data_IF_870334381114
#
_entry.id   IF_870334381114
#
_cell.length_a   1.000
_cell.length_b   1.000
_cell.length_c   1.000
_cell.angle_alpha   90.00
_cell.angle_beta   90.00
_cell.angle_gamma   90.00
#
_symmetry.space_group_name_H-M   'P 1'
#
loop_
_entity.id
_entity.type
_entity.pdbx_description
1 polymer ?
#
# COMPACT_ATOMS: atom_id res chain seq x y z
N UNK A 1 -59.42 15.82 48.08
CA UNK A 1 -60.37 15.29 48.08
C UNK A 1 -61.04 14.20 47.22
N UNK A 2 -61.22 13.00 47.02
CA UNK A 2 -62.32 12.14 46.65
C UNK A 2 -62.61 12.41 45.34
N UNK A 3 -62.22 11.52 44.56
CA UNK A 3 -63.35 11.24 43.14
C UNK A 3 -64.58 11.34 42.76
N UNK A 4 -64.85 10.88 41.37
CA UNK A 4 -66.47 10.33 41.23
C UNK A 4 -67.33 11.30 40.41
N UNK A 5 -67.48 11.37 39.10
CA UNK A 5 -68.68 11.08 38.66
C UNK A 5 -68.52 10.58 37.07
N UNK A 6 -69.29 9.25 36.94
CA UNK A 6 -69.35 8.68 35.28
C UNK A 6 -70.55 9.07 35.00
N UNK A 7 -70.31 9.82 33.47
CA UNK A 7 -71.72 8.97 32.76
C UNK A 7 -71.34 9.68 31.30
N UNK A 8 -71.01 8.38 30.64
CA UNK A 8 -71.63 7.70 29.26
C UNK A 8 -72.38 9.20 28.47
N UNK A 9 -71.69 9.39 26.77
CA UNK A 9 -72.45 9.57 25.57
C UNK A 9 -71.49 8.88 24.72
N UNK A 10 -72.27 7.45 24.21
CA UNK A 10 -71.56 7.36 23.05
C UNK A 10 -71.54 7.87 21.28
N UNK A 11 -70.75 8.29 20.62
CA UNK A 11 -71.25 8.44 19.48
C UNK A 11 -69.34 8.01 18.58
N UNK A 12 -70.22 6.92 17.76
CA UNK A 12 -69.21 6.32 17.08
C UNK A 12 -69.23 7.11 16.10
N UNK A 13 -68.06 7.46 15.53
CA UNK A 13 -67.71 7.94 14.26
C UNK A 13 -66.82 7.29 13.57
N UNK A 14 -66.53 6.14 13.03
CA UNK A 14 -65.77 5.36 12.03
C UNK A 14 -65.14 6.29 11.49
N UNK A 15 -63.90 6.88 11.58
CA UNK A 15 -62.75 7.39 10.25
C UNK A 15 -62.28 7.01 10.07
N UNK A 16 -62.41 5.62 8.65
CA UNK A 16 -61.27 5.05 8.11
C UNK A 16 -60.33 6.01 7.45
N UNK A 17 -59.26 6.18 7.93
CA UNK A 17 -57.85 6.27 7.29
C UNK A 17 -56.97 5.21 7.23
N UNK A 18 -57.24 4.84 5.85
CA UNK A 18 -56.71 4.33 4.98
C UNK A 18 -55.33 4.25 4.64
N UNK A 19 -54.17 4.35 5.59
CA UNK A 19 -52.64 4.30 4.99
C UNK A 19 -52.33 3.46 3.95
N UNK A 20 -51.46 3.31 2.97
CA UNK A 20 -50.52 2.38 2.14
C UNK A 20 -49.79 2.19 3.23
N UNK A 21 -49.67 1.15 3.39
CA UNK A 21 -48.15 0.80 4.11
C UNK A 21 -47.82 -0.09 2.82
N UNK A 22 -46.11 0.92 2.36
CA UNK A 22 -45.23 0.77 1.68
C UNK A 22 -44.21 0.22 2.46
N UNK A 23 -44.45 -1.56 2.64
CA UNK A 23 -42.96 -2.31 2.73
C UNK A 23 -42.05 -2.22 1.53
N UNK A 24 -41.49 -1.40 2.44
CA UNK A 24 -40.14 -1.10 1.35
C UNK A 24 -38.66 -1.96 2.06
N UNK A 25 -39.15 -3.32 1.25
CA UNK A 25 -38.14 -4.76 2.06
C UNK A 25 -36.86 -4.54 0.92
N UNK A 26 -36.46 -3.23 0.97
CA UNK A 26 -34.54 -3.36 0.42
C UNK A 26 -33.72 -3.87 1.38
N UNK A 27 -33.47 -5.23 1.45
CA UNK A 27 -32.59 -5.85 2.01
C UNK A 27 -31.27 -5.05 1.29
N UNK A 28 -31.14 -3.85 2.50
CA UNK A 28 -29.53 -3.47 2.31
C UNK A 28 -28.36 -4.68 3.00
N UNK A 29 -28.25 -5.32 1.90
CA UNK A 29 -27.31 -6.41 2.61
C UNK A 29 -25.80 -6.33 1.89
N UNK A 30 -25.94 -5.05 1.62
CA UNK A 30 -24.62 -4.27 1.20
C UNK A 30 -24.55 -3.42 2.80
N UNK A 31 -24.83 -2.66 3.67
CA UNK A 31 -24.37 -1.96 4.33
C UNK A 31 -24.12 -2.94 5.83
N UNK A 32 -24.40 -4.09 5.66
CA UNK A 32 -23.77 -4.95 6.87
C UNK A 32 -22.66 -5.58 5.88
N UNK A 33 -22.27 -4.87 5.09
CA UNK A 33 -20.72 -5.56 4.56
C UNK A 33 -20.01 -3.93 4.39
N UNK A 34 -20.33 -3.04 5.24
CA UNK A 34 -19.20 -1.74 5.19
C UNK A 34 -20.09 -0.62 6.17
N UNK A 35 -19.95 -1.28 7.31
CA UNK A 35 -20.25 -0.27 8.87
C UNK A 35 -18.53 -0.45 9.51
N UNK A 36 -17.78 0.82 9.41
CA UNK A 36 -17.14 1.17 9.93
C UNK A 36 -16.50 2.36 9.54
N UNK A 37 -17.28 3.43 9.10
CA UNK A 37 -16.88 4.33 7.98
C UNK A 37 -16.17 5.67 8.86
N UNK A 38 -16.08 5.56 10.46
CA UNK A 38 -15.34 6.59 11.39
C UNK A 38 -13.66 6.46 11.30
N UNK A 39 -13.31 5.05 11.32
CA UNK A 39 -11.98 4.19 11.30
C UNK A 39 -11.03 4.20 10.04
N UNK A 40 -11.86 4.21 9.00
CA UNK A 40 -10.92 3.81 8.08
C UNK A 40 -9.94 4.83 7.07
N UNK A 41 -8.50 5.28 7.35
CA UNK A 41 -8.17 5.96 6.58
C UNK A 41 -8.26 6.01 5.01
N UNK A 42 -8.17 7.28 4.49
CA UNK A 42 -7.60 7.16 3.02
C UNK A 42 -5.87 6.49 2.59
N UNK A 43 -6.08 6.52 1.48
CA UNK A 43 -4.99 5.57 1.36
C UNK A 43 -3.64 6.40 1.44
N UNK A 44 -3.56 7.84 0.81
CA UNK A 44 -2.67 8.63 0.84
C UNK A 44 -2.17 9.16 2.12
N UNK A 45 -3.46 9.16 3.37
CA UNK A 45 -3.22 9.28 4.83
C UNK A 45 -2.40 7.94 5.53
N UNK A 46 -2.58 6.63 5.31
CA UNK A 46 -2.21 6.31 5.72
C UNK A 46 -0.54 5.55 5.09
N UNK A 47 -0.51 6.03 3.33
CA UNK A 47 0.99 5.81 3.19
C UNK A 47 1.21 6.96 2.46
N UNK A 48 2.08 8.04 3.50
CA UNK A 48 2.42 9.37 3.22
C UNK A 48 3.60 9.08 2.14
N UNK A 49 3.36 9.63 0.77
CA UNK A 49 4.91 9.00 -0.11
C UNK A 49 5.85 10.19 -0.35
N UNK A 50 6.83 10.44 -0.76
CA UNK A 50 7.72 10.91 -0.75
C UNK A 50 9.02 10.58 -1.79
N UNK A 51 10.09 11.59 -2.70
CA UNK A 51 10.87 11.15 -3.35
C UNK A 51 12.15 11.60 -3.32
N UNK A 52 13.33 11.37 -3.59
CA UNK A 52 14.35 12.11 -3.88
C UNK A 52 15.07 11.35 -5.18
N UNK A 53 15.65 12.38 -5.78
CA UNK A 53 16.46 12.02 -7.03
C UNK A 53 17.62 12.49 -6.78
N UNK A 54 18.92 11.55 -6.81
CA UNK A 54 19.90 12.04 -7.09
C UNK A 54 20.57 11.34 -8.88
N UNK A 55 21.52 11.42 -8.88
CA UNK A 55 22.53 11.01 -10.61
C UNK A 55 22.56 9.64 -9.93
N UNK A 56 21.81 8.92 -10.47
CA UNK A 56 22.61 7.69 -10.43
C UNK A 56 21.51 6.47 -9.89
N UNK A 57 20.57 7.54 -9.08
CA UNK A 57 19.43 6.92 -8.06
C UNK A 57 18.03 7.72 -8.01
N UNK A 58 17.01 6.39 -7.74
CA UNK A 58 15.85 7.65 -7.08
C UNK A 58 15.04 6.63 -5.81
N UNK A 59 14.91 7.22 -5.02
CA UNK A 59 14.52 6.80 -3.89
C UNK A 59 13.20 7.41 -3.58
N UNK A 60 12.09 6.85 -3.54
CA UNK A 60 10.62 6.42 -2.82
C UNK A 60 10.94 6.10 -1.15
N UNK A 61 10.03 6.84 -0.81
CA UNK A 61 9.90 6.78 1.18
C UNK A 61 8.54 7.20 1.34
N UNK A 62 8.51 5.95 2.58
CA UNK A 62 7.13 6.37 3.07
C UNK A 62 6.69 6.18 4.45
N UNK A 63 5.91 7.34 4.96
CA UNK A 63 5.16 7.22 6.45
C UNK A 63 3.95 6.94 6.34
N UNK A 64 4.29 5.51 7.26
CA UNK A 64 3.08 4.37 7.24
C UNK A 64 1.96 4.83 8.88
N UNK A 65 1.09 5.25 8.72
CA UNK A 65 0.21 5.18 9.57
C UNK A 65 0.13 4.07 10.87
N UNK A 66 0.35 4.22 12.32
CA UNK A 66 -0.29 2.96 12.65
C UNK A 66 -1.16 2.31 12.57
N UNK A 67 -0.86 0.91 12.68
CA UNK A 67 -1.99 -0.25 12.44
C UNK A 67 -1.88 -0.75 10.72
N UNK A 68 -0.92 0.09 10.23
CA UNK A 68 -1.25 -0.10 8.84
C UNK A 68 0.57 -0.53 8.40
N UNK A 69 0.54 -1.56 7.12
CA UNK A 69 1.61 -1.71 6.76
C UNK A 69 2.24 -1.90 5.46
N UNK A 70 3.05 -1.96 4.38
CA UNK A 70 3.01 -1.89 3.00
C UNK A 70 3.55 -3.37 3.37
N UNK A 71 3.29 -4.33 1.98
CA UNK A 71 3.70 -5.16 1.63
C UNK A 71 5.12 -5.08 0.61
N UNK A 72 6.17 -5.40 0.76
CA UNK A 72 7.51 -6.05 0.32
C UNK A 72 7.77 -6.14 -0.97
N UNK A 73 7.30 -7.58 -1.54
CA UNK A 73 6.72 -7.99 -2.49
C UNK A 73 6.37 -7.09 -3.19
N UNK A 74 4.88 -6.50 -3.10
CA UNK A 74 3.67 -5.52 -3.76
C UNK A 74 4.93 -3.93 -4.09
N UNK A 75 6.28 -3.71 -3.66
CA UNK A 75 6.70 -2.79 -4.02
C UNK A 75 7.95 -2.45 -5.31
N UNK A 76 7.12 -1.82 -6.07
CA UNK A 76 8.05 -1.43 -7.51
C UNK A 76 8.21 -0.12 -8.17
N UNK A 77 9.50 0.05 -8.53
CA UNK A 77 9.51 0.70 -8.97
C UNK A 77 10.05 1.07 -10.74
N UNK A 78 9.45 1.48 -11.50
CA UNK A 78 9.92 1.70 -12.98
C UNK A 78 9.69 2.68 -13.42
N UNK A 79 10.39 2.75 -14.85
CA UNK A 79 10.17 3.90 -15.82
C UNK A 79 9.95 3.41 -17.49
N UNK A 80 9.13 3.84 -18.06
CA UNK A 80 8.79 3.43 -19.81
C UNK A 80 9.70 4.10 -20.68
N UNK A 81 11.16 4.69 -20.09
CA UNK A 81 12.10 5.66 -20.35
C UNK A 81 13.17 5.02 -20.67
N UNK A 82 13.18 4.12 -22.53
CA UNK A 82 14.44 3.06 -22.48
C UNK A 82 15.63 4.03 -22.86
N UNK A 83 16.21 5.47 -22.81
CA UNK A 83 17.19 5.65 -21.98
C UNK A 83 17.62 5.74 -20.85
N UNK A 84 17.13 5.04 -20.14
CA UNK A 84 17.83 5.06 -18.36
C UNK A 84 17.30 3.37 -18.26
N UNK A 85 18.57 2.80 -18.14
CA UNK A 85 19.04 0.95 -17.80
C UNK A 85 18.75 1.21 -15.74
N UNK A 86 18.05 0.71 -15.78
CA UNK A 86 17.64 0.34 -14.12
C UNK A 86 18.15 -0.87 -13.74
N UNK A 87 18.95 -0.97 -12.41
CA UNK A 87 19.19 -2.20 -11.60
C UNK A 87 18.00 -2.54 -10.65
N UNK A 88 18.12 -4.06 -10.31
CA UNK A 88 17.45 -4.39 -8.80
C UNK A 88 16.84 -3.26 -7.91
N UNK A 89 15.58 -3.25 -7.64
CA UNK A 89 15.48 -2.06 -6.58
C UNK A 89 15.95 -2.73 -5.29
N UNK A 90 16.48 -1.55 -4.68
CA UNK A 90 17.18 -2.11 -3.04
C UNK A 90 16.36 -1.52 -2.07
N UNK A 91 15.98 -2.86 -1.11
CA UNK A 91 14.91 -2.22 -0.09
C UNK A 91 15.40 -3.13 1.20
N UNK A 92 15.42 -3.21 2.78
CA UNK A 92 15.23 -3.39 3.36
C UNK A 92 14.71 -4.46 3.86
N UNK A 93 15.19 -5.76 3.74
CA UNK A 93 14.39 -7.19 4.60
C UNK A 93 13.13 -6.77 4.91
N UNK A 94 12.35 -5.76 5.64
CA UNK A 94 11.10 -5.48 6.11
C UNK A 94 11.17 -6.65 7.35
N UNK A 95 9.88 -6.57 7.93
CA UNK A 95 9.73 -7.39 8.97
C UNK A 95 8.42 -8.92 9.08
N UNK A 96 9.21 -10.00 9.25
CA UNK A 96 8.43 -10.86 9.27
C UNK A 96 6.67 -11.24 9.61
N UNK A 97 5.87 -11.19 8.73
CA UNK A 97 4.30 -11.55 9.15
C UNK A 97 3.40 -12.48 8.23
N UNK A 98 3.49 -13.34 9.44
CA UNK A 98 2.54 -14.57 9.16
C UNK A 98 1.53 -14.01 8.12
N UNK A 99 0.67 -14.39 7.73
CA UNK A 99 -0.38 -14.64 6.30
C UNK A 99 -0.89 -15.93 6.97
N UNK A 100 -2.14 -16.11 7.70
CA UNK A 100 -2.90 -16.91 8.23
C UNK A 100 -3.55 -17.06 6.83
N UNK A 101 -3.84 -16.64 5.64
CA UNK A 101 -4.97 -17.03 4.77
C UNK A 101 -4.09 -17.65 3.59
N UNK A 102 -2.96 -17.69 3.53
CA UNK A 102 -1.85 -18.39 2.84
C UNK A 102 -0.78 -19.38 3.76
N UNK A 103 -0.61 -19.25 4.68
CA UNK A 103 0.19 -20.05 5.63
C UNK A 103 1.70 -19.76 5.43
N UNK A 104 2.24 -18.69 4.79
CA UNK A 104 3.43 -17.46 4.11
C UNK A 104 4.00 -16.96 5.51
N UNK A 105 5.07 -16.81 5.68
CA UNK A 105 5.98 -15.61 6.01
C UNK A 105 5.70 -14.36 5.28
N UNK A 106 5.40 -13.46 5.04
CA UNK A 106 5.61 -12.12 4.15
C UNK A 106 6.67 -11.51 4.96
N UNK A 107 7.20 -10.34 4.14
CA UNK A 107 7.92 -9.42 4.43
C UNK A 107 6.89 -7.81 4.61
N UNK A 108 7.08 -7.44 5.34
CA UNK A 108 6.00 -6.21 5.44
C UNK A 108 6.75 -5.12 6.05
N UNK A 109 6.52 -3.44 6.26
CA UNK A 109 7.06 -2.43 6.55
C UNK A 109 5.75 -1.35 7.31
N UNK A 110 6.39 -1.83 8.63
CA UNK A 110 5.09 -0.57 9.44
C UNK A 110 6.71 0.52 9.97
N UNK A 111 5.70 1.82 10.18
CA UNK A 111 6.02 3.56 10.12
C UNK A 111 7.11 3.74 9.23
N UNK A 112 7.86 3.06 8.58
CA UNK A 112 8.94 3.82 7.68
C UNK A 112 9.26 2.53 6.56
N UNK A 113 9.03 2.77 4.76
CA UNK A 113 9.75 1.93 4.45
C UNK A 113 10.33 2.93 2.92
N UNK A 114 11.79 2.37 2.72
CA UNK A 114 12.16 3.00 1.79
C UNK A 114 12.58 2.17 0.38
N UNK A 115 12.18 2.87 -0.47
CA UNK A 115 12.73 1.84 -1.66
C UNK A 115 13.77 2.46 -2.47
N UNK A 116 14.84 2.37 -2.96
CA UNK A 116 15.38 2.71 -3.64
C UNK A 116 15.98 2.08 -5.34
N UNK A 117 15.75 2.50 -6.16
CA UNK A 117 16.06 2.08 -7.99
C UNK A 117 17.38 2.68 -8.47
N UNK A 118 18.52 2.39 -7.71
CA UNK A 118 19.68 2.95 -8.96
C UNK A 118 19.55 2.36 -10.64
N UNK A 119 20.24 3.14 -11.57
CA UNK A 119 19.63 3.42 -12.42
C UNK A 119 21.03 4.26 -13.12
N UNK A 120 21.49 4.08 -14.39
CA UNK A 120 22.31 4.55 -15.20
C UNK A 120 21.56 5.49 -16.58
N UNK A 121 21.48 7.04 -16.64
CA UNK A 121 21.54 7.75 -17.28
C UNK A 121 22.50 8.66 -18.19
N UNK A 122 23.11 8.03 -18.81
CA UNK A 122 24.45 8.74 -20.23
C UNK A 122 24.02 9.32 -21.07
N UNK A 123 23.12 9.93 -20.98
CA UNK A 123 22.69 11.12 -22.36
C UNK A 123 23.99 12.22 -22.56
N UNK A 124 23.32 12.97 -23.46
CA UNK A 124 24.18 14.15 -24.18
C UNK A 124 23.65 15.78 -23.01
N UNK A 125 22.61 15.52 -21.72
CA UNK A 125 22.25 16.57 -21.23
C UNK A 125 21.31 15.77 -20.11
N UNK A 126 20.51 17.01 -19.96
CA UNK A 126 19.40 16.86 -18.92
C UNK A 126 18.47 16.60 -19.51
N UNK A 127 17.34 15.41 -19.31
CA UNK A 127 16.06 14.66 -19.28
C UNK A 127 15.37 14.32 -18.17
N UNK A 128 13.75 15.19 -18.31
CA UNK A 128 12.80 14.71 -18.11
C UNK A 128 12.29 12.94 -17.97
N UNK A 129 12.27 12.66 -16.69
CA UNK A 129 11.87 11.27 -17.01
C UNK A 129 10.92 11.04 -16.10
N UNK A 130 9.58 9.93 -16.26
CA UNK A 130 9.11 9.67 -15.47
C UNK A 130 9.09 8.35 -14.68
N UNK A 131 8.98 7.91 -13.01
CA UNK A 131 9.48 6.80 -12.53
C UNK A 131 7.43 6.76 -12.14
N UNK A 132 7.45 5.39 -12.07
CA UNK A 132 6.09 4.82 -11.79
C UNK A 132 6.24 4.17 -10.15
N UNK A 133 5.89 4.39 -9.33
CA UNK A 133 6.01 3.99 -7.65
C UNK A 133 5.08 3.18 -7.40
N UNK A 134 4.99 1.83 -7.48
CA UNK A 134 4.00 0.49 -6.84
C UNK A 134 4.13 0.46 -5.51
N UNK A 135 2.74 0.18 -5.05
CA UNK A 135 2.95 -0.45 -3.61
C UNK A 135 1.86 -0.55 -3.41
N UNK A 136 1.69 -1.43 -2.25
CA UNK A 136 0.18 -2.23 -1.74
C UNK A 136 0.38 -2.37 -0.21
N UNK A 137 -1.07 -1.73 0.47
CA UNK A 137 -0.63 -1.74 2.19
C UNK A 137 -2.29 -2.64 2.91
N UNK A 138 -2.10 -2.31 4.22
CA UNK A 138 -3.04 -3.02 4.53
C UNK A 138 -2.99 -2.73 5.60
N UNK A 139 -4.49 -2.49 6.19
CA UNK A 139 -4.90 -1.81 8.10
C UNK A 139 -4.66 -3.19 9.02
N UNK A 140 -4.50 -3.26 9.47
CA UNK A 140 -4.54 -4.15 10.48
C UNK A 140 -5.03 -4.06 11.51
N UNK A 141 -5.87 -2.83 11.85
CA UNK A 141 -6.80 -2.20 12.80
C UNK A 141 -8.49 -2.67 12.27
N UNK A 142 -8.37 -2.44 11.24
CA UNK A 142 -10.07 -2.13 9.95
C UNK A 142 -9.87 -3.50 9.42
N UNK A 143 -8.81 -4.82 9.18
CA UNK A 143 -8.54 -5.78 8.51
C UNK A 143 -8.66 -5.48 7.06
N UNK A 144 -8.55 -4.01 6.04
CA UNK A 144 -8.86 -3.88 4.95
C UNK A 144 -7.72 -3.83 4.45
N UNK A 145 -7.61 -4.42 2.89
CA UNK A 145 -6.28 -4.48 2.32
C UNK A 145 -6.88 -3.27 1.30
N UNK A 146 -5.87 -2.04 0.53
CA UNK A 146 -5.81 -1.44 -0.05
C UNK A 146 -5.99 -1.97 -1.24
N UNK A 147 -6.32 -1.48 -2.62
CA UNK A 147 -5.97 -2.11 -3.56
C UNK A 147 -4.52 -1.27 -4.21
N UNK A 148 -3.81 -2.38 -5.47
CA UNK A 148 -2.87 -1.86 -5.59
C UNK A 148 -2.35 -0.64 -5.91
N UNK A 149 -1.60 0.26 -5.66
CA UNK A 149 -1.36 1.75 -5.72
C UNK A 149 -0.43 2.15 -6.93
N UNK A 150 -0.71 3.19 -7.86
CA UNK A 150 0.50 3.51 -8.87
C UNK A 150 0.45 5.16 -8.64
N UNK A 151 1.99 5.19 -8.14
CA UNK A 151 2.09 6.81 -8.19
C UNK A 151 2.81 7.35 -9.04
N UNK A 152 3.01 8.78 -9.61
CA UNK A 152 4.25 9.08 -10.96
C UNK A 152 4.52 10.33 -10.56
N UNK A 153 5.86 10.17 -10.63
CA UNK A 153 6.82 11.19 -10.47
C UNK A 153 8.13 11.42 -11.27
N UNK A 154 7.65 12.82 -12.20
CA UNK A 154 8.61 13.44 -13.14
C UNK A 154 9.96 13.88 -12.40
N UNK A 155 10.45 13.94 -12.70
CA UNK A 155 11.99 14.58 -11.87
C UNK A 155 13.05 14.54 -13.44
N UNK A 156 13.62 15.25 -13.28
CA UNK A 156 14.80 15.69 -14.14
C UNK A 156 16.91 15.32 -13.81
N UNK A 157 16.62 14.07 -14.87
CA UNK A 157 17.99 13.57 -14.75
C UNK A 157 19.17 14.06 -15.34
N UNK A 158 20.55 13.98 -14.72
CA UNK A 158 21.48 14.19 -15.39
C UNK A 158 22.04 13.44 -15.72
N UNK A 159 23.01 12.96 -16.56
CA UNK A 159 23.70 12.22 -17.22
C UNK A 159 24.68 11.88 -16.04
N UNK A 160 24.95 10.58 -15.86
CA UNK A 160 26.21 9.93 -15.01
C UNK A 160 27.65 9.46 -15.57
N UNK A 161 28.52 9.92 -15.18
CA UNK A 161 29.76 9.46 -15.65
C UNK A 161 30.12 8.43 -15.78
N UNK A 162 30.63 7.39 -16.74
CA UNK A 162 30.75 5.92 -17.23
C UNK A 162 31.70 5.67 -15.87
N UNK A 163 32.67 6.30 -15.01
CA UNK A 163 32.56 5.72 -13.96
C UNK A 163 31.66 5.39 -13.08
N UNK A 164 30.98 6.26 -12.77
CA UNK A 164 29.37 6.19 -11.64
C UNK A 164 28.64 5.03 -12.36
N UNK A 165 28.31 5.01 -13.75
CA UNK A 165 27.41 3.42 -14.51
C UNK A 165 27.89 2.53 -14.10
N UNK A 166 29.27 2.24 -14.20
CA UNK A 166 29.95 0.94 -14.21
C UNK A 166 29.88 0.72 -12.33
N UNK A 167 30.10 1.34 -11.67
CA UNK A 167 29.62 1.54 -9.69
C UNK A 167 28.22 0.81 -9.57
N UNK A 168 27.46 1.23 -10.67
CA UNK A 168 25.49 0.89 -10.45
C UNK A 168 25.37 -0.54 -10.41
N UNK A 169 25.97 -1.04 -11.67
CA UNK A 169 26.21 -2.31 -11.96
C UNK A 169 26.63 -3.55 -10.88
N UNK A 170 27.40 -2.96 -9.98
CA UNK A 170 28.03 -3.57 -9.13
C UNK A 170 27.29 -4.14 -7.98
N UNK A 171 26.84 -2.87 -7.68
CA UNK A 171 25.57 -2.86 -6.46
C UNK A 171 24.14 -4.09 -6.70
N UNK A 172 23.76 -4.45 -7.76
CA UNK A 172 23.46 -5.23 -8.29
C UNK A 172 23.38 -7.22 -7.48
N UNK A 173 24.53 -6.87 -8.35
CA UNK A 173 25.20 -8.08 -8.37
C UNK A 173 25.86 -9.13 -6.70
N UNK A 174 24.99 -8.77 -5.96
CA UNK A 174 25.30 -9.76 -4.60
C UNK A 174 24.90 -11.15 -4.93
N UNK A 175 25.79 -12.13 -5.96
CA UNK A 175 25.80 -12.63 -6.31
C UNK A 175 25.27 -13.85 -5.10
N UNK A 176 23.70 -14.24 -5.13
CA UNK A 176 23.49 -15.41 -3.65
C UNK A 176 24.88 -16.72 -4.21
N UNK A 177 25.32 -16.68 -2.57
CA UNK A 177 26.39 -17.41 -1.99
C UNK A 177 25.33 -19.06 -2.39
N UNK A 178 25.86 -20.08 -3.38
CA UNK A 178 24.70 -20.96 -3.53
C UNK A 178 25.60 -21.81 -2.21
N UNK A 179 24.05 -22.45 -1.87
CA UNK A 179 24.22 -23.25 -0.90
C UNK A 179 25.26 -24.33 -0.68
N UNK A 180 25.67 -24.89 -1.51
CA UNK A 180 26.79 -25.62 -2.74
C UNK A 180 28.36 -25.28 -2.26
N UNK A 181 28.42 -23.68 -2.38
CA UNK A 181 29.86 -23.06 -1.91
C UNK A 181 29.63 -23.03 -0.49
N UNK A 182 28.70 -22.84 0.18
CA UNK A 182 28.82 -22.22 1.77
C UNK A 182 29.55 -24.20 2.26
N UNK A 183 28.47 -25.30 2.05
CA UNK A 183 28.93 -26.44 2.00
C UNK A 183 30.36 -26.62 2.01
N UNK A 184 31.03 -26.14 0.70
CA UNK A 184 32.35 -26.52 0.07
C UNK A 184 33.15 -25.98 1.15
N UNK A 185 32.63 -24.59 1.30
CA UNK A 185 33.94 -23.87 2.29
C UNK A 185 33.97 -24.25 3.39
N UNK A 186 32.88 -24.32 4.34
CA UNK A 186 32.73 -25.42 5.63
C UNK A 186 33.71 -26.91 5.57
N UNK A 187 33.60 -27.09 4.64
CA UNK A 187 34.72 -28.38 4.90
C UNK A 187 36.16 -28.63 4.45
N UNK A 188 36.64 -26.99 3.75
CA UNK A 188 37.76 -26.60 3.48
C UNK A 188 38.35 -26.00 4.64
N UNK A 189 37.82 -25.73 5.54
CA UNK A 189 38.09 -24.65 6.40
C UNK A 189 38.69 -25.71 7.56
N UNK A 190 38.23 -27.38 7.75
CA UNK A 190 38.55 -27.96 9.38
C UNK A 190 39.80 -29.25 8.77
#
# INVERSE_FOLDING_TARGET
MSNLFKSLFSFLLLISISLPVYADESFNLLDSLGGADDDILEVDDAFQINYDSQPGKFTASWVIAEGHYLYRDKMQITTDDSSVNSNSLMMPEGEAKEDPIFNKTLHVFHHFADATLPYQYTGNGDKEVTFKVKYQGCSEISGICYPPQTKKFTVKLSPISSAMAAATDQAGEAEPVSEQDQITNALRSG
#
